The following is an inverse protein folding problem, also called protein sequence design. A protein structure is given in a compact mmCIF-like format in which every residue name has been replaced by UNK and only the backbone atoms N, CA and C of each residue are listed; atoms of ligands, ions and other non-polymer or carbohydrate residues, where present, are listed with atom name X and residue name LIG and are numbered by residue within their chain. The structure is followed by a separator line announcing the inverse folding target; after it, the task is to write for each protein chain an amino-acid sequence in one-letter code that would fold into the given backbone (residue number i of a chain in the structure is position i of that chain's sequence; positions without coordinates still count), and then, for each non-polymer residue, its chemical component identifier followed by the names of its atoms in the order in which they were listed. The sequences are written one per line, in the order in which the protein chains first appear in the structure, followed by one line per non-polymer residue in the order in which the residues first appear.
data_IF_081524227100
#
_entry.id   IF_081524227100
#
_cell.length_a   1.000
_cell.length_b   1.000
_cell.length_c   1.000
_cell.angle_alpha   90.00
_cell.angle_beta   90.00
_cell.angle_gamma   90.00
#
_symmetry.space_group_name_H-M   'P 1'
#
loop_
_entity.id
_entity.type
_entity.pdbx_description
1 polymer ?
#
# COMPACT_ATOMS: atom_id res chain seq x y z
N UNK A 1 16.65 -42.17 10.66
CA UNK A 1 15.88 -41.52 10.13
C UNK A 1 15.44 -39.91 10.54
N UNK A 2 16.13 -39.46 9.43
CA UNK A 2 16.21 -37.82 9.59
C UNK A 2 15.11 -37.25 9.08
N UNK A 3 14.15 -36.32 9.98
CA UNK A 3 13.18 -35.89 9.71
C UNK A 3 13.21 -34.07 9.38
N UNK A 4 13.51 -34.16 8.05
CA UNK A 4 13.58 -33.14 7.33
C UNK A 4 12.56 -31.75 8.01
N UNK A 5 12.65 -31.00 8.68
CA UNK A 5 12.18 -29.56 9.10
C UNK A 5 11.97 -28.65 8.35
N UNK A 6 10.74 -28.69 7.31
CA UNK A 6 10.42 -28.26 6.10
C UNK A 6 9.70 -26.95 6.59
N UNK A 7 10.35 -25.41 6.71
CA UNK A 7 9.74 -24.43 6.79
C UNK A 7 8.85 -23.57 5.83
N UNK A 8 7.51 -23.66 5.61
CA UNK A 8 6.80 -22.94 4.66
C UNK A 8 6.07 -21.29 4.89
N UNK A 9 7.61 -20.61 4.49
CA UNK A 9 7.59 -19.43 4.68
C UNK A 9 6.16 -18.78 4.10
N UNK A 10 4.96 -18.59 4.82
CA UNK A 10 3.79 -18.28 4.31
C UNK A 10 4.11 -16.35 4.49
N UNK A 11 4.61 -15.85 2.97
CA UNK A 11 4.30 -14.69 3.13
C UNK A 11 2.89 -14.22 3.13
N UNK A 12 2.63 -13.40 4.23
CA UNK A 12 1.08 -13.09 4.23
C UNK A 12 1.54 -12.25 2.84
N UNK A 13 0.74 -12.36 1.84
CA UNK A 13 0.83 -11.59 0.73
C UNK A 13 -0.64 -10.92 1.00
N UNK A 14 -0.40 -9.84 1.67
CA UNK A 14 -1.22 -8.38 1.90
C UNK A 14 -0.99 -7.96 0.32
N UNK A 15 -2.42 -8.20 -0.37
CA UNK A 15 -2.98 -7.96 -1.78
C UNK A 15 -2.42 -6.59 -2.72
N UNK A 16 -1.95 -6.15 -1.67
CA UNK A 16 -1.16 -4.50 -2.16
C UNK A 16 -0.08 -4.76 -2.43
N UNK A 17 -0.20 -4.26 -3.72
CA UNK A 17 1.42 -4.14 -4.57
C UNK A 17 1.43 -2.59 -4.79
N UNK A 18 2.97 -2.52 -4.68
CA UNK A 18 3.32 -0.54 -4.65
C UNK A 18 4.56 -0.67 -5.60
N UNK A 19 4.18 0.12 -6.73
CA UNK A 19 5.52 0.36 -7.65
C UNK A 19 5.54 1.35 -8.56
N UNK A 20 6.51 2.43 -8.79
CA UNK A 20 7.53 1.70 -8.54
C UNK A 20 8.07 1.97 -7.01
N UNK A 21 9.03 0.86 -6.57
CA UNK A 21 10.08 1.00 -5.28
C UNK A 21 11.47 0.39 -5.79
N UNK A 22 12.46 1.01 -5.67
CA UNK A 22 12.43 3.10 -5.46
C UNK A 22 11.41 3.54 -6.12
N UNK A 23 11.22 5.04 -5.70
CA UNK A 23 10.18 5.42 -6.15
C UNK A 23 10.73 7.02 -6.50
N UNK A 24 10.64 8.05 -7.36
CA UNK A 24 10.96 9.02 -7.72
C UNK A 24 9.79 10.62 -7.47
N UNK A 25 9.55 10.19 -8.40
CA UNK A 25 7.90 11.20 -8.52
C UNK A 25 6.82 10.70 -8.27
N UNK A 26 6.13 9.41 -8.36
CA UNK A 26 5.23 9.19 -8.29
C UNK A 26 5.03 7.40 -7.75
N UNK A 27 3.97 6.98 -6.62
CA UNK A 27 3.89 5.77 -6.41
C UNK A 27 2.59 5.26 -6.75
N UNK A 28 2.11 4.16 -7.64
CA UNK A 28 1.25 3.19 -8.09
C UNK A 28 0.58 2.41 -6.46
N UNK A 29 -0.79 2.49 -6.33
CA UNK A 29 -1.13 1.32 -5.24
C UNK A 29 -2.04 0.01 -6.58
N UNK A 30 -1.94 -1.20 -6.24
CA UNK A 30 -2.74 -1.82 -7.21
C UNK A 30 -3.08 -2.72 -6.20
N UNK A 31 -4.66 -2.89 -5.98
CA UNK A 31 -5.16 -3.69 -4.55
C UNK A 31 -5.94 -5.05 -5.78
N UNK A 32 -5.62 -5.32 -6.61
CA UNK A 32 -6.71 -6.73 -7.47
C UNK A 32 -5.66 -7.66 -6.71
N UNK A 33 -4.40 -7.76 -6.10
CA UNK A 33 -4.47 -9.11 -5.91
C UNK A 33 -5.08 -9.46 -4.92
N UNK A 34 -6.28 -9.21 -4.25
CA UNK A 34 -6.96 -9.79 -2.99
C UNK A 34 -8.58 -10.88 -4.21
N UNK A 35 -8.13 -11.83 -4.30
CA UNK A 35 -9.04 -12.73 -5.20
C UNK A 35 -10.33 -12.11 -4.36
N UNK A 36 -11.26 -11.95 -3.57
CA UNK A 36 -12.63 -11.89 -2.95
C UNK A 36 -12.47 -10.03 -2.91
N UNK A 37 -13.05 -9.66 -3.59
CA UNK A 37 -13.49 -8.23 -3.51
C UNK A 37 -12.56 -6.97 -3.32
N UNK A 38 -13.40 -6.05 -4.79
CA UNK A 38 -12.74 -4.82 -4.52
C UNK A 38 -12.90 -4.14 -3.60
N UNK A 39 -12.26 -4.27 -2.47
CA UNK A 39 -12.36 -3.39 -1.15
C UNK A 39 -10.76 -2.76 -1.38
N UNK A 40 -11.83 -1.13 -1.86
CA UNK A 40 -10.96 0.28 -1.72
C UNK A 40 -10.96 0.74 -0.12
N UNK A 41 -9.50 0.81 0.05
CA UNK A 41 -9.01 1.41 1.32
C UNK A 41 -9.72 2.09 1.69
N UNK A 42 -10.01 2.32 3.06
CA UNK A 42 -10.88 3.75 3.85
C UNK A 42 -9.76 4.83 3.80
N UNK A 43 -8.36 4.88 4.21
CA UNK A 43 -7.60 5.44 4.11
C UNK A 43 -6.03 4.96 4.12
N UNK A 44 -5.29 5.78 3.00
CA UNK A 44 -4.15 5.59 2.97
C UNK A 44 -3.27 6.81 3.74
N UNK A 45 -2.32 6.54 4.81
CA UNK A 45 -1.49 7.49 5.19
C UNK A 45 -0.09 6.81 5.03
N UNK A 46 0.49 8.21 4.63
CA UNK A 46 2.10 8.00 4.63
C UNK A 46 3.12 8.88 5.73
N UNK A 47 4.13 7.75 6.47
CA UNK A 47 4.86 8.02 7.53
C UNK A 47 6.24 8.59 7.09
N UNK A 48 6.91 9.15 7.52
CA UNK A 48 8.55 8.90 7.19
C UNK A 48 8.91 8.10 8.51
N UNK A 49 10.75 8.29 7.93
CA UNK A 49 11.21 7.24 8.97
C UNK A 49 11.59 8.04 10.63
N UNK A 50 10.98 9.09 10.43
CA UNK A 50 10.47 9.66 12.38
C UNK A 50 9.19 9.73 12.45
N UNK A 51 8.23 8.83 11.79
CA UNK A 51 6.23 8.38 12.25
C UNK A 51 5.85 9.92 12.21
N UNK A 52 6.42 10.39 11.19
CA UNK A 52 5.62 11.97 10.97
C UNK A 52 4.89 11.41 9.95
N UNK A 53 3.89 12.15 9.77
CA UNK A 53 2.70 11.86 8.64
C UNK A 53 2.97 13.00 7.80
N UNK A 54 3.41 12.72 6.40
CA UNK A 54 3.57 13.30 5.81
C UNK A 54 2.69 13.56 4.91
N UNK A 55 1.41 12.50 4.36
CA UNK A 55 0.53 12.62 3.89
C UNK A 55 -0.89 11.90 3.87
N UNK A 56 -1.83 12.19 4.09
CA UNK A 56 -3.02 11.59 4.08
C UNK A 56 -4.43 11.80 2.96
N UNK A 57 -4.92 10.70 2.59
CA UNK A 57 -6.02 10.48 1.48
C UNK A 57 -6.93 9.49 2.29
N UNK A 58 -7.71 10.24 2.33
CA UNK A 58 -9.62 9.71 3.03
C UNK A 58 -10.13 10.05 2.42
N UNK A 59 -10.46 9.76 1.13
CA UNK A 59 -11.08 9.92 -0.07
C UNK A 59 -11.19 9.20 -1.07
N UNK A 60 -10.35 8.03 -1.39
CA UNK A 60 -9.47 7.37 -2.21
C UNK A 60 -11.01 7.32 -3.54
N UNK A 61 -12.33 7.44 -3.31
CA UNK A 61 -13.20 7.55 -4.43
C UNK A 61 -13.33 8.71 -5.15
N UNK A 62 -12.39 9.37 -4.64
CA UNK A 62 -12.62 11.18 -5.60
C UNK A 62 -11.34 11.26 -6.35
N UNK A 63 -10.11 10.47 -6.01
CA UNK A 63 -9.02 10.51 -6.62
C UNK A 63 -9.30 10.24 -8.54
N UNK A 64 -9.92 9.58 -8.46
CA UNK A 64 -10.75 8.66 -9.89
C UNK A 64 -12.12 9.24 -10.68
N UNK A 65 -11.66 10.69 -10.92
CA UNK A 65 -12.91 11.59 -11.78
C UNK A 65 -12.43 10.67 -13.27
N UNK A 66 -11.48 10.02 -13.94
CA UNK A 66 -10.78 9.93 -15.01
C UNK A 66 -10.57 8.89 -15.44
N UNK A 67 -10.60 7.33 -14.45
CA UNK A 67 -9.88 6.59 -14.51
C UNK A 67 -11.54 5.08 -14.38
N UNK A 68 -11.80 4.97 -15.42
CA UNK A 68 -12.38 3.40 -15.13
C UNK A 68 -11.58 2.34 -14.82
N UNK A 69 -12.06 1.52 -13.65
CA UNK A 69 -11.26 1.06 -12.94
C UNK A 69 -10.78 1.03 -11.92
N UNK A 70 -11.53 1.19 -10.42
CA UNK A 70 -11.87 1.47 -9.11
C UNK A 70 -10.67 0.85 -8.26
N UNK A 71 -9.77 -0.07 -8.84
CA UNK A 71 -8.64 -0.64 -8.19
C UNK A 71 -7.10 -0.22 -8.11
N UNK A 72 -6.65 0.56 -8.64
CA UNK A 72 -5.48 1.21 -8.42
C UNK A 72 -6.03 3.13 -8.18
N UNK A 73 -4.79 3.43 -7.01
CA UNK A 73 -4.95 4.69 -6.60
C UNK A 73 -2.77 5.27 -7.12
N UNK A 74 -2.88 6.09 -7.79
CA UNK A 74 -1.55 7.00 -8.15
C UNK A 74 -1.17 7.90 -7.10
N UNK A 75 -0.45 7.84 -6.47
CA UNK A 75 0.08 9.36 -5.33
C UNK A 75 1.35 9.84 -6.01
N UNK A 76 1.47 11.00 -5.89
CA UNK A 76 2.43 12.25 -6.56
C UNK A 76 3.35 12.32 -4.67
N UNK A 77 4.86 11.86 -5.14
CA UNK A 77 5.54 11.60 -3.94
C UNK A 77 6.73 12.83 -4.39
N UNK A 78 6.82 13.49 -5.49
CA UNK A 78 8.02 14.13 -5.90
C UNK A 78 8.21 15.32 -4.86
N UNK A 79 7.55 16.13 -4.28
CA UNK A 79 7.78 16.78 -3.30
C UNK A 79 8.11 16.14 -2.16
N UNK A 80 8.67 15.00 -2.00
CA UNK A 80 9.09 14.32 -0.93
C UNK A 80 10.65 14.20 -0.76
N UNK A 81 11.14 14.73 0.34
CA UNK A 81 12.77 14.17 0.37
C UNK A 81 12.60 12.84 0.12
N UNK A 82 14.19 12.59 -0.60
CA UNK A 82 14.38 10.92 -0.33
C UNK A 82 14.74 10.67 0.99
N UNK A 83 14.70 9.27 1.29
CA UNK A 83 14.29 8.95 2.23
C UNK A 83 13.41 7.52 2.26
N UNK A 84 13.28 7.13 3.49
CA UNK A 84 12.58 5.70 3.76
C UNK A 84 11.13 5.92 4.09
N UNK A 85 10.05 5.54 3.11
CA UNK A 85 8.44 5.63 4.08
C UNK A 85 8.15 4.54 4.58
N UNK A 86 7.02 4.55 5.09
CA UNK A 86 6.07 3.83 5.36
C UNK A 86 4.35 3.89 5.36
N UNK A 87 3.99 3.30 4.05
CA UNK A 87 2.70 3.36 3.61
C UNK A 87 1.89 2.36 4.65
N UNK A 88 0.72 3.19 4.92
CA UNK A 88 -0.07 2.34 5.52
C UNK A 88 -1.75 2.46 5.25
N UNK A 89 -1.94 1.21 4.94
CA UNK A 89 -3.39 1.20 3.79
C UNK A 89 -4.30 0.95 5.04
N UNK A 90 -5.30 1.27 5.34
CA UNK A 90 -6.64 1.26 6.87
C UNK A 90 -7.33 0.69 5.54
N UNK A 91 -8.15 -0.71 5.82
CA UNK A 91 -8.93 -1.37 5.17
C UNK A 91 -10.42 -0.44 5.46
N UNK A 92 -11.10 -1.15 5.17
CA UNK A 92 -12.72 -0.23 4.71
C UNK A 92 -13.15 -0.91 6.04
N UNK A 93 -14.20 0.64 7.17
CA UNK A 93 -14.41 0.43 8.11
C UNK A 93 -15.88 -0.82 8.57
N UNK A 94 -15.43 -1.99 9.09
CA UNK A 94 -16.36 -3.28 9.07
C UNK A 94 -15.35 -4.80 8.73
N UNK A 95 -14.63 -4.52 7.94
CA UNK A 95 -13.18 -5.43 7.56
C UNK A 95 -12.79 -5.68 8.88
N UNK A 96 -12.89 -6.88 9.15
CA UNK A 96 -11.71 -7.56 9.99
C UNK A 96 -10.40 -7.88 9.52
N UNK A 97 -9.92 -7.08 8.15
CA UNK A 97 -8.39 -7.38 7.75
C UNK A 97 -7.59 -6.09 8.70
N UNK A 98 -6.65 -6.52 8.35
CA UNK A 98 -5.74 -5.33 9.24
C UNK A 98 -5.14 -4.54 8.58
N UNK A 99 -4.25 -3.93 8.40
CA UNK A 99 -4.14 -2.88 7.69
C UNK A 99 -2.68 -2.94 7.32
N UNK A 100 -2.37 -2.79 6.09
CA UNK A 100 -1.21 -3.03 5.27
C UNK A 100 -0.24 -2.50 5.32
N UNK A 101 0.53 -2.49 5.70
CA UNK A 101 2.41 -2.05 5.47
C UNK A 101 3.24 -1.94 4.81
N UNK A 102 3.59 -1.03 3.90
CA UNK A 102 4.50 -1.37 3.13
C UNK A 102 6.17 -0.01 2.91
N UNK A 103 6.89 -0.64 2.98
CA UNK A 103 8.28 0.00 3.26
C UNK A 103 8.48 0.37 1.61
N UNK A 104 8.58 1.92 1.56
CA UNK A 104 9.19 2.74 0.02
C UNK A 104 10.12 3.78 0.18
N UNK A 105 11.36 3.31 -0.57
CA UNK A 105 12.19 4.16 -0.74
C UNK A 105 12.02 5.26 -1.66
N UNK A 106 12.26 6.46 -1.37
CA UNK A 106 12.02 7.66 -2.46
C UNK A 106 13.69 8.20 -2.69
N UNK A 107 14.10 8.61 -4.14
CA UNK A 107 15.46 8.95 -4.58
C UNK A 107 15.02 9.81 -5.53
#
# INVERSE_FOLDING_TARGET
MSNKISFSWQCTQSGLSVYPNPARDVINLDYSSNSNKEVQPKQIVLYNERSDVVQTISNVNTLSANASNSSKTQLDVSSLPRGTYYLYVMPREGSNEKADVKRILFQ
#
